data_IF_982727871840
#
_entry.id   IF_982727871840
#
_cell.length_a   1.000
_cell.length_b   1.000
_cell.length_c   1.000
_cell.angle_alpha   90.00
_cell.angle_beta   90.00
_cell.angle_gamma   90.00
#
_symmetry.space_group_name_H-M   'P 1'
#
loop_
_entity.id
_entity.type
_entity.pdbx_description
1 polymer ?
#
# COMPACT_ATOMS: atom_id res chain seq x y z
N UNK A 1 14.19 22.35 6.85
CA UNK A 1 13.48 22.80 6.06
C UNK A 1 13.22 21.27 5.20
N UNK A 2 12.18 20.98 4.62
CA UNK A 2 11.63 19.95 4.30
C UNK A 2 12.06 19.65 2.95
N UNK A 3 12.84 18.35 2.62
CA UNK A 3 13.58 18.46 1.75
C UNK A 3 12.57 17.53 0.09
N UNK A 4 13.23 17.50 -0.69
CA UNK A 4 12.83 16.98 -1.83
C UNK A 4 12.27 15.59 -1.69
N UNK A 5 13.28 14.65 -0.54
CA UNK A 5 12.50 13.65 -0.61
C UNK A 5 11.12 13.28 0.50
N UNK A 6 11.18 14.29 1.36
CA UNK A 6 9.93 14.04 1.86
C UNK A 6 8.46 14.24 0.89
N UNK A 7 8.83 15.35 0.37
CA UNK A 7 7.92 15.59 -0.55
C UNK A 7 7.36 14.98 -1.48
N UNK A 8 8.33 14.16 -2.20
CA UNK A 8 8.30 12.38 -3.15
C UNK A 8 7.57 11.04 -2.40
N UNK A 9 7.60 11.32 -0.83
CA UNK A 9 7.42 10.29 -0.24
C UNK A 9 5.74 10.64 0.46
N UNK A 10 5.55 11.62 0.21
CA UNK A 10 4.17 12.08 0.79
C UNK A 10 3.32 11.95 -0.73
N UNK A 11 4.27 12.33 -1.77
CA UNK A 11 3.33 12.22 -3.05
C UNK A 11 2.81 10.74 -3.34
N UNK A 12 4.05 9.89 -3.11
CA UNK A 12 4.02 8.72 -3.15
C UNK A 12 2.32 7.79 -2.24
N UNK A 13 3.01 8.48 -1.34
CA UNK A 13 1.58 7.73 -0.35
C UNK A 13 0.57 8.14 -0.93
N UNK A 14 -0.16 9.08 -0.92
CA UNK A 14 -0.98 9.79 -1.88
C UNK A 14 -1.51 8.67 -3.43
N UNK A 15 -0.46 8.80 -3.87
CA UNK A 15 -0.35 8.23 -4.88
C UNK A 15 -1.32 6.40 -4.72
N UNK A 16 -0.84 5.81 -3.55
CA UNK A 16 -0.90 4.68 -2.87
C UNK A 16 -2.52 4.22 -2.19
N UNK A 17 -2.91 5.47 -1.26
CA UNK A 17 -4.37 5.51 -1.07
C UNK A 17 -5.26 5.63 -2.82
N UNK A 18 -4.63 6.93 -3.21
CA UNK A 18 -5.35 6.56 -4.73
C UNK A 18 -5.86 5.36 -5.29
N UNK A 19 -4.65 4.56 -5.30
CA UNK A 19 -5.08 2.99 -6.22
C UNK A 19 -5.61 2.27 -5.30
N UNK A 20 -5.65 1.98 -3.70
CA UNK A 20 -6.26 1.49 -3.15
C UNK A 20 -7.89 1.72 -3.36
N UNK A 21 -7.86 3.09 -2.99
CA UNK A 21 -9.73 3.06 -3.24
C UNK A 21 -10.08 2.84 -4.39
N UNK A 22 -9.41 2.92 -5.85
CA UNK A 22 -9.55 2.59 -6.84
C UNK A 22 -9.79 1.17 -6.87
N UNK A 23 -9.02 0.16 -6.52
CA UNK A 23 -9.01 -1.31 -6.08
C UNK A 23 -10.55 -1.85 -5.33
N UNK A 24 -10.54 -0.50 -4.63
CA UNK A 24 -11.86 -1.20 -3.66
C UNK A 24 -12.39 -0.83 -4.43
N UNK A 25 -13.12 0.36 -5.39
CA UNK A 25 -13.91 0.92 -6.33
C UNK A 25 -14.21 0.00 -7.25
N UNK A 26 -13.38 -0.55 -7.99
CA UNK A 26 -13.52 -1.58 -8.86
C UNK A 26 -13.79 -3.13 -8.03
N UNK A 27 -13.57 -3.63 -6.92
CA UNK A 27 -13.75 -4.89 -6.41
C UNK A 27 -15.29 -4.66 -6.27
N UNK A 28 -16.13 -3.46 -6.17
CA UNK A 28 -17.46 -3.10 -5.63
C UNK A 28 -18.18 -3.57 -7.13
N UNK A 29 -17.62 -2.44 -7.96
CA UNK A 29 -18.14 -2.28 -9.24
C UNK A 29 -18.09 -3.82 -10.05
N UNK A 30 -17.18 -4.48 -9.92
CA UNK A 30 -16.58 -5.62 -11.00
C UNK A 30 -17.25 -6.92 -10.43
N UNK A 31 -17.55 -7.12 -9.13
CA UNK A 31 -17.27 -7.78 -8.69
C UNK A 31 -16.20 -8.86 -8.07
N UNK A 32 -15.17 -8.31 -8.28
CA UNK A 32 -13.91 -8.83 -8.91
C UNK A 32 -13.00 -9.28 -7.80
N UNK A 33 -12.45 -10.33 -7.45
CA UNK A 33 -11.71 -10.36 -6.18
C UNK A 33 -10.28 -9.85 -6.64
N UNK A 34 -9.66 -9.26 -7.95
CA UNK A 34 -8.93 -8.59 -8.35
C UNK A 34 -8.67 -7.49 -7.83
N UNK A 35 -9.86 -6.15 -7.38
CA UNK A 35 -9.79 -5.01 -6.59
C UNK A 35 -9.54 -5.02 -5.29
N UNK A 36 -9.89 -6.37 -4.66
CA UNK A 36 -10.06 -6.03 -2.94
C UNK A 36 -8.12 -6.59 -3.28
N UNK A 37 -8.09 -7.54 -3.97
CA UNK A 37 -6.08 -7.51 -3.36
C UNK A 37 -5.45 -6.48 -3.48
N UNK A 38 -5.69 -5.96 -4.91
CA UNK A 38 -4.80 -4.93 -5.42
C UNK A 38 -5.52 -3.58 -4.50
N UNK A 39 -6.46 -3.27 -3.80
CA UNK A 39 -6.77 -2.54 -2.86
C UNK A 39 -6.30 -2.33 -1.40
N UNK A 40 -6.08 -3.89 -0.98
CA UNK A 40 -5.50 -4.17 0.13
C UNK A 40 -3.89 -4.18 0.10
N UNK A 41 -3.42 -4.25 -1.19
CA UNK A 41 -1.54 -4.58 -1.15
C UNK A 41 -1.31 -2.69 -1.60
N UNK A 42 -2.19 -1.81 -1.69
CA UNK A 42 -1.95 -0.50 -1.83
C UNK A 42 -1.77 0.32 -0.66
N UNK A 43 -3.38 -0.46 0.17
CA UNK A 43 -3.51 0.08 1.34
C UNK A 43 -2.51 -0.44 2.69
N UNK A 44 -1.93 -1.62 2.04
CA UNK A 44 -0.75 -2.03 3.80
C UNK A 44 0.39 -0.97 3.13
N UNK A 45 0.72 -0.96 1.53
CA UNK A 45 2.15 -0.19 1.22
C UNK A 45 2.18 1.52 1.78
N UNK A 46 1.07 2.04 1.84
CA UNK A 46 0.73 3.26 2.26
C UNK A 46 0.89 3.49 3.71
N UNK A 47 0.66 2.81 4.59
CA UNK A 47 0.38 2.14 5.82
C UNK A 47 1.79 2.37 6.23
N UNK A 48 2.68 1.45 5.51
CA UNK A 48 4.16 1.14 5.74
C UNK A 48 4.87 2.53 5.43
N UNK A 49 4.43 3.07 4.14
CA UNK A 49 5.35 4.20 4.15
C UNK A 49 4.96 4.97 4.83
N UNK A 50 3.97 5.53 5.60
CA UNK A 50 3.31 6.21 6.22
C UNK A 50 3.77 6.10 7.98
N UNK A 51 4.19 5.20 8.15
CA UNK A 51 5.01 4.52 9.36
C UNK A 51 6.41 4.89 9.54
N UNK A 52 6.83 4.55 7.64
CA UNK A 52 8.68 5.10 7.67
C UNK A 52 8.35 6.67 7.33
N UNK A 53 7.51 7.73 7.13
CA UNK A 53 7.46 8.90 7.32
C UNK A 53 7.35 9.39 8.38
N UNK A 54 6.67 9.14 9.58
CA UNK A 54 6.82 9.33 10.52
C UNK A 54 7.56 9.09 11.81
N UNK A 55 8.29 8.33 11.06
CA UNK A 55 9.84 7.85 12.03
C UNK A 55 10.65 8.68 11.55
N UNK A 56 10.84 8.78 10.65
CA UNK A 56 11.57 9.96 9.62
C UNK A 56 11.16 11.84 10.38
N UNK A 57 10.41 12.07 10.76
CA UNK A 57 9.85 13.05 10.88
C UNK A 57 10.11 13.26 12.40
N UNK A 58 10.39 11.93 13.17
CA UNK A 58 10.31 11.93 14.43
C UNK A 58 8.93 12.60 15.61
N UNK A 59 8.07 12.85 15.15
CA UNK A 59 6.54 13.17 15.21
C UNK A 59 5.64 12.11 16.08
N UNK A 60 6.10 10.87 15.67
CA UNK A 60 5.16 10.01 15.71
C UNK A 60 5.38 8.53 17.18
N UNK A 61 4.29 8.95 17.63
CA UNK A 61 4.11 7.47 19.18
C UNK A 61 4.20 6.16 18.86
N UNK A 62 4.09 5.97 17.58
CA UNK A 62 3.45 4.91 17.36
C UNK A 62 4.80 3.66 17.33
N UNK A 63 5.47 3.66 17.79
CA UNK A 63 6.88 2.66 17.82
C UNK A 63 6.48 1.38 17.47
N UNK A 64 5.97 1.01 16.44
CA UNK A 64 5.57 -0.52 16.08
C UNK A 64 7.00 -1.24 15.30
N UNK A 65 6.91 -2.72 16.46
CA UNK A 65 8.33 -3.47 16.61
C UNK A 65 8.62 -3.94 14.87
N UNK A 66 9.96 -3.51 14.72
CA UNK A 66 10.28 -4.09 13.45
C UNK A 66 9.57 -5.66 12.26
N UNK A 67 9.56 -6.24 13.66
CA UNK A 67 8.55 -7.52 13.27
C UNK A 67 7.64 -6.89 12.37
N UNK A 68 6.19 -6.47 13.39
CA UNK A 68 5.15 -5.97 12.95
C UNK A 68 5.25 -5.39 11.50
N UNK A 69 6.05 -4.31 11.12
CA UNK A 69 6.34 -3.66 9.98
C UNK A 69 6.49 -4.61 8.97
N UNK A 70 7.30 -5.60 8.98
CA UNK A 70 8.17 -6.75 8.09
C UNK A 70 7.08 -7.50 7.84
N UNK A 71 6.07 -7.87 8.50
CA UNK A 71 4.43 -8.64 8.40
C UNK A 71 3.72 -8.14 7.81
N UNK A 72 3.34 -6.50 7.90
CA UNK A 72 2.78 -5.77 6.85
C UNK A 72 2.96 -5.36 5.84
N UNK A 73 4.81 -5.47 4.92
CA UNK A 73 5.23 -5.22 4.15
C UNK A 73 5.01 -6.90 3.50
N UNK A 74 5.32 -7.87 4.22
CA UNK A 74 5.75 -9.15 3.56
C UNK A 74 4.15 -9.58 3.06
N UNK A 75 2.68 -9.17 3.86
CA UNK A 75 1.73 -9.33 3.42
C UNK A 75 1.48 -8.53 1.94
N UNK A 76 1.21 -7.47 2.26
CA UNK A 76 1.48 -6.43 0.83
C UNK A 76 2.10 -6.96 -0.08
N UNK A 77 3.10 -7.77 -0.40
CA UNK A 77 4.30 -8.76 -1.16
C UNK A 77 3.08 -9.34 -1.85
N UNK A 78 2.70 -10.58 -1.17
CA UNK A 78 1.95 -11.42 -1.15
C UNK A 78 0.81 -11.10 -2.20
N UNK A 79 -0.18 -10.10 -1.60
CA UNK A 79 -1.25 -9.78 -2.11
C UNK A 79 -0.98 -9.12 -3.17
N UNK A 80 0.03 -8.18 -3.80
CA UNK A 80 0.19 -8.33 -4.70
C UNK A 80 0.76 -8.93 -5.96
N UNK A 81 1.09 -10.52 -5.42
CA UNK A 81 1.65 -10.87 -6.55
C UNK A 81 0.21 -12.01 -6.66
N UNK A 82 -0.19 -11.96 -5.58
CA UNK A 82 -1.66 -12.73 -5.94
C UNK A 82 -3.01 -12.00 -7.47
N UNK A 83 -2.66 -10.18 -7.08
CA UNK A 83 -3.04 -9.75 -7.92
C UNK A 83 -2.97 -9.47 -8.86
N UNK A 84 -1.58 -9.55 -9.52
CA UNK A 84 -0.80 -9.88 -10.65
C UNK A 84 -0.85 -11.37 -11.77
N UNK A 85 -1.02 -11.80 -10.59
CA UNK A 85 -1.34 -13.41 -11.07
C UNK A 85 -2.63 -14.32 -11.75
N UNK A 86 -3.83 -13.24 -11.13
CA UNK A 86 -4.98 -13.54 -11.18
C UNK A 86 -5.23 -12.29 -12.59
N UNK A 87 -4.80 -11.16 -12.77
CA UNK A 87 -4.74 -10.49 -13.66
C UNK A 87 -3.74 -10.80 -15.12
N UNK A 88 -2.39 -12.13 -14.87
CA UNK A 88 -2.10 -12.62 -15.94
C UNK A 88 -3.01 -13.92 -16.30
N UNK A 89 -3.71 -14.70 -15.51
CA UNK A 89 -4.54 -15.52 -15.45
C UNK A 89 -5.81 -14.92 -16.89
N UNK A 90 -6.45 -13.55 -16.29
CA UNK A 90 -7.70 -13.21 -17.44
C UNK A 90 -7.19 -12.29 -18.37
N UNK A 91 -5.89 -12.73 -19.11
CA UNK A 91 -5.80 -12.22 -20.06
C UNK A 91 -5.23 -13.57 -21.12
N UNK A 92 -5.30 -14.65 -20.48
CA UNK A 92 -5.35 -16.06 -21.40
C UNK A 92 -6.82 -16.38 -21.43
#
# INVERSE_FOLDING_TARGET
MLDLLFWMQLLGILGEVLIAGLGVGIAFRSKSSVGWFMGLSFLLYALYDFIQLGRAIGSWAIDLSPYIIGIVYFIAVITMVISAWKIYKALD
#
